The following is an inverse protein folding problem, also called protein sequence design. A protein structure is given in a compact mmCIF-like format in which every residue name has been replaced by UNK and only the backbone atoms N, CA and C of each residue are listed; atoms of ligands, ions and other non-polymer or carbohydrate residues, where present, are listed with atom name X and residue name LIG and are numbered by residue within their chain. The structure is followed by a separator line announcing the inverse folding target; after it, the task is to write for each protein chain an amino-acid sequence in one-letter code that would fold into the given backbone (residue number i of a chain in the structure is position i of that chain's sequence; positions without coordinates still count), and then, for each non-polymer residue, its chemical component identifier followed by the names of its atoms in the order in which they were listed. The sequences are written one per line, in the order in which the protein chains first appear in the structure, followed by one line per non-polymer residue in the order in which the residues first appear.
data_IF_416711737629
#
_entry.id   IF_416711737629
#
_cell.length_a   1.000
_cell.length_b   1.000
_cell.length_c   1.000
_cell.angle_alpha   90.00
_cell.angle_beta   90.00
_cell.angle_gamma   90.00
#
_symmetry.space_group_name_H-M   'P 1'
#
loop_
_entity.id
_entity.type
_entity.pdbx_description
1 polymer ?
#
# COMPACT_ATOMS: atom_id res chain seq x y z
N UNK A 1 32.25 7.79 -46.27
CA UNK A 1 30.80 7.92 -45.54
C UNK A 1 29.93 6.29 -45.28
N UNK A 2 30.31 5.41 -45.22
CA UNK A 2 30.53 3.65 -44.45
C UNK A 2 30.40 3.95 -43.14
N UNK A 3 31.21 4.43 -42.58
CA UNK A 3 31.15 4.31 -40.78
C UNK A 3 30.26 4.99 -40.00
N UNK A 4 29.84 6.14 -40.33
CA UNK A 4 29.26 7.10 -39.86
C UNK A 4 27.55 6.74 -39.88
N UNK A 5 27.00 5.77 -40.69
CA UNK A 5 25.78 5.38 -40.43
C UNK A 5 25.88 3.56 -40.12
N UNK A 6 26.86 3.31 -40.14
CA UNK A 6 27.10 2.27 -38.86
C UNK A 6 27.00 2.78 -37.56
N UNK A 7 27.55 3.83 -36.81
CA UNK A 7 27.50 4.24 -35.68
C UNK A 7 26.60 4.26 -35.59
N UNK A 8 25.37 5.41 -36.39
CA UNK A 8 24.12 5.98 -36.24
C UNK A 8 22.97 4.74 -35.82
N UNK A 9 23.25 3.47 -36.94
CA UNK A 9 22.19 2.56 -36.60
C UNK A 9 23.09 1.64 -35.47
N UNK A 10 23.68 1.60 -35.25
CA UNK A 10 23.97 1.31 -33.48
C UNK A 10 23.52 2.08 -32.31
N UNK A 11 23.90 3.50 -32.20
CA UNK A 11 23.00 3.90 -30.97
C UNK A 11 21.73 4.10 -31.12
N UNK A 12 21.16 3.84 -32.70
CA UNK A 12 19.52 3.92 -32.68
C UNK A 12 19.35 2.89 -31.60
N UNK A 13 19.99 1.50 -32.24
CA UNK A 13 19.34 -0.07 -31.36
C UNK A 13 19.86 0.58 -30.10
N UNK A 14 20.42 0.79 -29.53
CA UNK A 14 21.17 0.89 -28.19
C UNK A 14 20.01 1.81 -27.48
N UNK A 15 19.45 2.92 -27.66
CA UNK A 15 18.56 3.62 -27.48
C UNK A 15 17.03 2.80 -27.61
N UNK A 16 16.68 2.46 -28.59
CA UNK A 16 15.13 1.12 -28.70
C UNK A 16 15.91 0.01 -27.77
N UNK A 17 17.10 -0.15 -27.19
CA UNK A 17 17.01 -1.33 -26.07
C UNK A 17 17.25 -0.96 -24.68
N UNK A 18 17.30 0.37 -24.58
CA UNK A 18 17.20 1.07 -23.21
C UNK A 18 15.65 1.81 -23.12
N UNK A 19 15.37 2.19 -24.08
CA UNK A 19 13.91 2.62 -24.21
C UNK A 19 12.59 1.39 -23.91
N UNK A 20 12.60 0.03 -24.21
CA UNK A 20 12.01 -0.65 -23.86
C UNK A 20 13.02 -1.73 -22.42
N UNK A 21 13.98 -1.88 -22.34
CA UNK A 21 13.91 -1.58 -20.66
C UNK A 21 12.99 -0.70 -19.71
N UNK A 22 13.92 0.46 -19.64
CA UNK A 22 13.05 1.49 -19.07
C UNK A 22 11.03 1.57 -18.94
N UNK A 23 10.78 1.14 -19.82
CA UNK A 23 9.25 1.47 -20.55
C UNK A 23 8.66 -0.18 -19.73
N UNK A 24 9.58 -1.52 -20.16
CA UNK A 24 8.72 -2.51 -19.74
C UNK A 24 8.87 -2.83 -17.93
N UNK A 25 9.98 -1.88 -17.18
CA UNK A 25 10.37 -1.87 -16.01
C UNK A 25 9.33 -0.89 -15.45
N UNK A 26 9.01 0.12 -16.04
CA UNK A 26 7.62 0.54 -15.23
C UNK A 26 6.28 0.35 -15.72
N UNK A 27 6.01 -0.48 -16.71
CA UNK A 27 4.85 -1.27 -16.98
C UNK A 27 4.48 -2.83 -15.23
N UNK A 28 5.61 -3.23 -15.64
CA UNK A 28 5.68 -3.78 -14.34
C UNK A 28 5.48 -3.56 -13.02
N UNK A 29 5.96 -2.53 -12.57
CA UNK A 29 5.76 -1.94 -11.51
C UNK A 29 4.36 -1.51 -11.14
N UNK A 30 3.55 -0.65 -12.33
CA UNK A 30 2.39 -0.83 -12.53
C UNK A 30 1.14 -1.87 -12.31
N UNK A 31 1.81 -2.77 -12.68
CA UNK A 31 1.39 -3.94 -12.94
C UNK A 31 1.11 -5.08 -11.16
N UNK A 32 1.85 -4.73 -10.87
CA UNK A 32 2.44 -5.44 -9.30
C UNK A 32 1.27 -4.17 -8.37
N UNK A 33 1.54 -3.01 -8.59
CA UNK A 33 0.63 -2.28 -7.87
C UNK A 33 -0.48 -2.34 -8.04
N UNK A 34 -1.12 -2.91 -9.29
CA UNK A 34 -2.08 -2.75 -9.86
C UNK A 34 -3.55 -4.11 -9.10
N UNK A 35 -2.36 -5.10 -8.90
CA UNK A 35 -2.47 -6.28 -8.28
C UNK A 35 -2.61 -6.36 -6.79
N UNK A 36 -1.86 -5.51 -6.22
CA UNK A 36 -1.67 -5.19 -4.60
C UNK A 36 -3.21 -4.44 -4.22
N UNK A 37 -2.99 -3.63 -5.07
CA UNK A 37 -4.41 -2.83 -4.75
C UNK A 37 -5.82 -3.11 -4.86
N UNK A 38 -5.59 -4.12 -5.86
CA UNK A 38 -7.07 -5.21 -6.39
C UNK A 38 -7.29 -6.20 -4.76
N UNK A 39 -6.19 -6.35 -4.16
CA UNK A 39 -6.10 -7.17 -2.43
C UNK A 39 -6.58 -6.43 -1.51
N UNK A 40 -5.82 -4.91 -1.69
CA UNK A 40 -6.27 -4.44 -0.13
C UNK A 40 -7.71 -4.19 -0.54
N UNK A 41 -8.14 -3.70 -1.68
CA UNK A 41 -9.67 -3.22 -1.69
C UNK A 41 -10.48 -4.51 -1.73
N UNK A 42 -10.17 -6.12 -1.10
CA UNK A 42 -11.06 -6.90 -1.37
C UNK A 42 -11.87 -6.34 -0.13
N UNK A 43 -12.99 -7.19 0.14
CA UNK A 43 -13.86 -7.90 1.45
C UNK A 43 -13.32 -8.50 2.16
N UNK A 44 -12.13 -9.28 2.03
CA UNK A 44 -10.87 -9.56 3.11
C UNK A 44 -10.52 -9.02 3.99
N UNK A 45 -9.47 -7.94 3.12
CA UNK A 45 -8.60 -7.11 3.77
C UNK A 45 -9.63 -5.84 4.58
N UNK A 46 -10.65 -5.33 3.40
CA UNK A 46 -11.76 -4.53 4.63
C UNK A 46 -11.88 -5.04 5.99
N UNK A 47 -12.16 -6.22 6.02
CA UNK A 47 -12.55 -7.18 7.35
C UNK A 47 -11.37 -6.68 8.34
N UNK A 48 -10.26 -7.24 7.99
CA UNK A 48 -8.99 -6.57 8.69
C UNK A 48 -8.69 -5.37 9.12
N UNK A 49 -9.07 -4.32 8.15
CA UNK A 49 -9.17 -2.78 8.36
C UNK A 49 -9.92 -2.75 9.76
N UNK A 50 -11.10 -3.03 9.25
CA UNK A 50 -12.22 -2.42 9.90
C UNK A 50 -11.71 -3.39 11.86
N UNK A 51 -11.41 -4.65 11.42
CA UNK A 51 -11.67 -5.24 12.89
C UNK A 51 -10.13 -4.13 13.66
N UNK A 52 -9.48 -4.20 13.24
CA UNK A 52 -7.84 -3.77 13.59
C UNK A 52 -8.65 -1.93 14.13
N UNK A 53 -9.11 -1.37 13.46
CA UNK A 53 -9.43 0.24 14.14
C UNK A 53 -10.71 -0.23 15.01
N UNK A 54 -11.22 -1.38 15.03
CA UNK A 54 -12.15 -1.83 16.28
C UNK A 54 -11.59 -1.78 17.45
N UNK A 55 -10.30 -2.55 17.35
CA UNK A 55 -9.52 -2.61 18.77
C UNK A 55 -8.74 -1.65 18.79
N UNK A 56 -8.64 -0.44 18.19
CA UNK A 56 -7.75 0.40 19.13
C UNK A 56 -9.03 1.37 19.74
N UNK A 57 -10.16 1.41 18.80
CA UNK A 57 -11.00 2.20 19.26
C UNK A 57 -12.52 1.33 18.97
N UNK A 58 -13.13 0.66 20.54
CA UNK A 58 -14.49 -0.05 20.53
C UNK A 58 -15.39 0.31 20.15
N UNK A 59 -15.62 1.50 19.78
CA UNK A 59 -16.95 2.38 18.97
C UNK A 59 -16.39 2.94 17.74
N UNK A 60 -15.32 2.51 17.11
CA UNK A 60 -15.14 2.58 15.86
C UNK A 60 -15.92 2.42 14.74
N UNK A 61 -16.15 3.79 13.70
CA UNK A 61 -17.05 4.02 12.85
C UNK A 61 -18.13 3.82 12.87
N UNK A 62 -18.52 4.72 14.31
CA UNK A 62 -19.94 5.00 14.42
C UNK A 62 -19.82 6.65 14.57
N UNK A 63 -20.86 7.40 15.06
CA UNK A 63 -20.81 8.97 15.57
C UNK A 63 -20.24 8.83 17.31
N UNK A 64 -20.17 7.64 18.03
CA UNK A 64 -19.69 7.74 19.27
C UNK A 64 -17.85 7.40 18.99
N UNK A 65 -17.44 6.96 18.31
CA UNK A 65 -16.12 6.18 18.09
C UNK A 65 -15.54 7.84 17.77
N UNK A 66 -13.76 7.85 18.71
CA UNK A 66 -12.93 8.48 18.01
C UNK A 66 -12.48 8.58 16.85
N UNK A 67 -12.56 6.91 16.29
CA UNK A 67 -12.28 6.53 14.71
C UNK A 67 -13.42 6.73 14.33
N UNK A 68 -14.46 7.47 13.61
CA UNK A 68 -15.50 7.83 12.64
C UNK A 68 -15.47 7.30 11.23
N UNK A 69 -14.39 7.61 10.74
CA UNK A 69 -14.26 7.20 9.27
C UNK A 69 -12.74 6.51 8.71
N UNK A 70 -12.84 6.02 7.29
CA UNK A 70 -11.39 5.62 7.42
C UNK A 70 -11.31 5.59 5.52
N UNK A 71 -10.23 6.04 5.32
CA UNK A 71 -10.06 5.85 3.99
C UNK A 71 -8.58 4.98 3.90
N UNK A 72 -8.29 4.45 2.49
CA UNK A 72 -7.54 3.72 2.26
C UNK A 72 -6.29 4.26 1.47
N UNK A 73 -4.95 4.55 1.46
CA UNK A 73 -3.92 5.12 1.23
C UNK A 73 -3.48 4.49 -0.06
N UNK A 74 -3.98 4.80 -1.40
CA UNK A 74 -3.87 3.71 -2.63
C UNK A 74 -2.38 3.73 -3.05
N UNK A 75 -1.60 5.01 -2.72
CA UNK A 75 -0.71 5.16 -3.16
C UNK A 75 0.64 5.19 -2.43
N UNK A 76 0.25 4.56 -0.71
CA UNK A 76 1.03 4.36 0.33
C UNK A 76 1.23 2.46 -0.34
N UNK A 77 0.57 1.78 -0.98
CA UNK A 77 0.48 0.49 -1.32
C UNK A 77 1.69 0.03 -1.67
N UNK A 78 2.41 -0.91 -1.09
CA UNK A 78 3.72 -1.33 -1.56
C UNK A 78 3.58 -2.65 -1.19
N UNK A 79 4.74 -3.66 -1.94
CA UNK A 79 5.35 -4.85 -1.59
C UNK A 79 6.17 -4.92 0.07
N UNK A 80 5.89 -5.40 0.56
CA UNK A 80 6.85 -5.30 2.42
C UNK A 80 8.35 -6.35 1.36
N UNK A 81 8.96 -6.11 2.13
CA UNK A 81 10.31 -6.67 1.40
C UNK A 81 10.46 -7.91 2.31
N UNK A 82 9.82 -8.22 3.51
CA UNK A 82 9.31 -9.83 4.00
C UNK A 82 8.79 -10.69 3.33
N UNK A 83 7.63 -9.59 2.09
CA UNK A 83 6.61 -10.82 1.62
C UNK A 83 5.17 -10.41 2.14
N UNK A 84 4.29 -9.66 1.09
CA UNK A 84 3.21 -9.23 1.43
C UNK A 84 3.20 -7.77 0.89
N UNK A 85 2.25 -6.99 2.01
CA UNK A 85 1.51 -5.96 1.36
C UNK A 85 1.37 -5.06 2.45
N UNK A 86 2.30 -3.96 2.34
CA UNK A 86 2.22 -2.56 3.47
C UNK A 86 1.54 -1.71 2.58
N UNK A 87 0.45 -0.71 3.73
CA UNK A 87 -0.10 0.08 3.07
C UNK A 87 -0.42 0.93 4.67
N UNK A 88 -1.03 2.23 4.33
CA UNK A 88 -1.48 3.35 4.97
C UNK A 88 -3.56 3.32 4.82
N UNK A 89 -4.13 3.89 6.39
CA UNK A 89 -5.31 3.75 5.92
C UNK A 89 -5.68 5.43 6.81
N UNK A 90 -5.63 6.61 6.99
CA UNK A 90 -6.36 7.59 7.42
C UNK A 90 -7.52 7.56 7.87
N UNK A 91 -7.56 8.51 9.11
CA UNK A 91 -8.91 8.27 10.02
C UNK A 91 -9.58 9.67 9.61
N UNK A 92 -11.00 9.60 10.28
CA UNK A 92 -11.72 11.15 10.07
C UNK A 92 -11.09 12.07 9.11
N UNK A 93 -10.32 11.41 8.05
CA UNK A 93 -10.03 12.30 6.89
C UNK A 93 -9.08 13.11 7.17
N UNK A 94 -7.75 12.83 8.30
CA UNK A 94 -6.80 13.64 8.63
C UNK A 94 -5.40 12.75 8.05
N UNK A 95 -4.93 13.70 7.35
CA UNK A 95 -3.70 12.45 7.23
C UNK A 95 -2.64 12.62 8.36
N UNK A 96 -2.68 13.42 9.36
CA UNK A 96 -1.64 13.10 10.63
C UNK A 96 -2.32 11.82 11.43
N UNK A 97 -3.44 11.47 11.16
CA UNK A 97 -4.26 10.17 12.27
C UNK A 97 -3.89 9.18 11.40
N UNK A 98 -2.82 8.50 11.27
CA UNK A 98 -2.84 7.23 10.26
C UNK A 98 -2.52 5.71 11.30
N UNK A 99 -3.42 4.86 10.51
CA UNK A 99 -2.51 3.54 11.08
C UNK A 99 -2.04 3.07 9.67
N UNK A 100 -0.65 1.91 9.98
CA UNK A 100 0.12 1.25 9.17
C UNK A 100 -0.99 0.05 8.92
N UNK A 101 -0.52 -0.36 8.06
CA UNK A 101 -1.26 -2.06 8.23
C UNK A 101 0.35 -3.07 7.46
N UNK A 102 0.64 -3.79 7.53
CA UNK A 102 1.20 -4.82 6.79
C UNK A 102 0.32 -6.04 6.92
N UNK A 103 -0.14 -7.13 5.50
CA UNK A 103 -0.66 -7.94 5.09
C UNK A 103 0.74 -9.26 4.75
N UNK A 104 0.31 -10.20 5.52
CA UNK A 104 0.77 -11.23 4.53
C UNK A 104 -0.29 -12.89 4.38
N UNK A 105 0.43 -13.19 3.52
CA UNK A 105 -0.35 -14.61 3.14
C UNK A 105 -0.31 -15.72 3.89
N UNK A 106 -0.95 -16.61 4.50
CA UNK A 106 -0.27 -17.31 5.38
C UNK A 106 0.09 -18.66 4.26
N UNK A 107 1.07 -19.36 4.03
CA UNK A 107 1.77 -20.10 3.45
C UNK A 107 0.74 -22.05 3.32
N UNK A 108 0.26 -22.05 4.79
CA UNK A 108 -0.32 -23.33 4.51
C UNK A 108 -1.79 -23.10 4.14
N UNK A 109 -2.75 -22.07 4.49
CA UNK A 109 -4.04 -21.97 4.62
C UNK A 109 -4.45 -20.91 2.94
N UNK A 110 -3.11 -20.42 2.62
CA UNK A 110 -3.78 -19.31 1.38
C UNK A 110 -4.04 -17.82 2.05
N UNK A 111 -4.64 -17.90 3.07
CA UNK A 111 -4.91 -16.70 4.08
C UNK A 111 -4.39 -15.17 3.71
N UNK A 112 -5.32 -14.19 3.58
CA UNK A 112 -4.81 -13.26 3.99
C UNK A 112 -4.99 -12.38 5.58
N UNK A 113 -3.33 -12.05 6.10
CA UNK A 113 -3.82 -11.80 7.58
C UNK A 113 -2.96 -10.63 7.79
N UNK A 114 -3.42 -10.62 8.95
CA UNK A 114 -2.87 -8.82 9.65
C UNK A 114 -1.04 -9.12 10.22
N UNK A 115 -0.03 -8.95 9.56
CA UNK A 115 1.33 -9.30 9.91
C UNK A 115 1.99 -8.35 10.88
N UNK A 116 0.88 -6.86 11.27
CA UNK A 116 1.62 -5.83 12.00
C UNK A 116 1.60 -4.65 11.55
N UNK A 117 2.31 -3.28 12.26
CA UNK A 117 1.87 -2.32 11.98
C UNK A 117 1.54 -1.70 12.89
N UNK A 118 1.62 0.09 12.83
CA UNK A 118 1.69 0.70 14.13
C UNK A 118 0.34 1.61 13.82
N UNK A 119 0.48 2.83 14.51
CA UNK A 119 -0.15 4.37 13.96
C UNK A 119 0.60 5.21 14.77
N UNK A 120 0.10 6.29 14.05
CA UNK A 120 0.71 7.85 14.35
C UNK A 120 0.51 8.43 16.09
N UNK A 121 1.89 8.87 16.21
CA UNK A 121 1.47 9.61 17.83
C UNK A 121 0.25 10.50 17.84
N UNK A 122 -0.16 11.12 16.92
CA UNK A 122 -1.45 12.35 16.93
C UNK A 122 -2.63 11.29 17.10
N UNK A 123 -2.60 9.87 16.19
CA UNK A 123 -3.60 8.84 16.78
C UNK A 123 -3.58 8.29 18.45
N UNK A 124 -2.22 8.00 18.59
CA UNK A 124 -2.14 7.60 19.70
C UNK A 124 -2.52 8.48 21.11
N UNK A 125 -2.20 9.72 20.86
CA UNK A 125 -2.76 11.13 21.95
C UNK A 125 -4.01 11.28 21.66
N UNK A 126 -4.96 11.02 20.68
CA UNK A 126 -6.23 11.50 20.75
C UNK A 126 -6.76 9.81 21.22
N UNK A 127 -7.19 8.74 20.99
CA UNK A 127 -7.29 7.56 21.41
C UNK A 127 -6.79 7.28 23.08
N UNK A 128 -5.83 8.30 23.50
CA UNK A 128 -5.73 8.38 25.14
C UNK A 128 -6.31 9.54 25.66
N UNK A 129 -6.80 10.49 25.11
CA UNK A 129 -7.79 11.41 25.94
C UNK A 129 -8.94 10.89 25.84
N UNK A 130 -9.37 10.15 25.23
CA UNK A 130 -11.11 9.76 25.36
C UNK A 130 -11.24 8.34 26.45
N UNK A 131 -9.92 7.69 26.92
CA UNK A 131 -9.79 6.50 27.96
C UNK A 131 -9.75 7.24 29.59
N UNK A 132 -9.71 8.42 29.28
CA UNK A 132 -9.60 9.62 30.37
C UNK A 132 -10.86 9.87 31.05
#
# INVERSE_FOLDING_TARGET
MKPLKIVGIILASFLVIVGLSIGGYKVMQKVEHDEMARIVKSEEVKKIVENKLKYLDSEALTKEGTIKSYEIDIDSIKHNPMGGIDFKVYVNSDKKLRVMYGLEKDSTTGKIEYSGGGYSAQLAELLKKVKK
#
